data_IF_848548056644
#
_entry.id   IF_848548056644
#
_cell.length_a   1.000
_cell.length_b   1.000
_cell.length_c   1.000
_cell.angle_alpha   90.00
_cell.angle_beta   90.00
_cell.angle_gamma   90.00
#
_symmetry.space_group_name_H-M   'P 1'
#
loop_
_entity.id
_entity.type
_entity.pdbx_description
1 polymer ?
#
# COMPACT_ATOMS: atom_id res chain seq x y z
N UNK A 1 5.76 14.07 -9.10
CA UNK A 1 7.17 14.24 -9.02
C UNK A 1 7.95 13.28 -10.73
N UNK A 2 9.01 14.30 -11.31
CA UNK A 2 9.28 13.64 -12.14
C UNK A 2 11.04 13.94 -11.89
N UNK A 3 11.76 13.18 -12.19
CA UNK A 3 13.73 13.10 -11.72
C UNK A 3 14.00 14.42 -12.06
N UNK A 4 13.74 15.38 -13.45
CA UNK A 4 13.56 16.61 -13.67
C UNK A 4 12.90 17.80 -12.64
N UNK A 5 12.01 17.61 -11.85
CA UNK A 5 11.60 18.11 -10.56
C UNK A 5 11.89 17.91 -9.78
N UNK A 6 12.86 16.35 -9.26
CA UNK A 6 13.27 16.01 -8.30
C UNK A 6 14.51 16.55 -7.50
N UNK A 7 15.06 16.40 -8.45
CA UNK A 7 16.62 17.05 -9.09
C UNK A 7 16.99 18.65 -8.90
N UNK A 8 15.83 19.37 -9.19
CA UNK A 8 15.24 20.56 -9.00
C UNK A 8 15.44 21.16 -7.33
N UNK A 9 14.29 20.08 -6.41
CA UNK A 9 13.84 20.25 -5.40
C UNK A 9 15.22 19.60 -4.62
N UNK A 10 15.85 18.71 -5.14
CA UNK A 10 17.22 18.18 -4.24
C UNK A 10 18.33 19.58 -4.28
N UNK A 11 18.10 20.35 -5.26
CA UNK A 11 19.43 21.55 -5.50
C UNK A 11 18.87 22.61 -4.69
N UNK A 12 17.46 23.19 -4.28
CA UNK A 12 17.15 23.66 -3.38
C UNK A 12 16.96 23.97 -1.99
N UNK A 13 18.06 22.21 -1.44
CA UNK A 13 17.96 21.93 -0.25
C UNK A 13 19.10 21.93 -0.10
N UNK A 14 20.13 23.03 -0.34
CA UNK A 14 21.86 23.08 0.40
C UNK A 14 22.56 22.04 -0.58
N UNK A 15 22.33 21.68 -1.30
CA UNK A 15 23.48 21.09 -2.13
C UNK A 15 24.36 21.85 -3.00
N UNK A 16 24.78 22.01 -3.05
CA UNK A 16 26.32 22.05 -3.76
C UNK A 16 26.06 21.85 -5.65
N UNK A 17 25.36 21.18 -5.45
CA UNK A 17 25.11 20.51 -7.39
C UNK A 17 24.22 20.73 -7.94
N UNK A 18 24.81 20.99 -8.93
CA UNK A 18 23.24 21.87 -9.91
C UNK A 18 22.27 20.85 -10.25
N UNK A 19 20.87 21.44 -10.31
CA UNK A 19 20.13 20.58 -11.00
C UNK A 19 20.81 19.34 -12.15
N UNK A 20 21.41 19.97 -13.08
CA UNK A 20 21.74 19.60 -14.48
C UNK A 20 23.12 17.80 -13.43
N UNK A 21 23.75 18.38 -12.76
CA UNK A 21 24.73 17.12 -12.38
C UNK A 21 23.80 16.01 -11.67
N UNK A 22 22.94 16.39 -10.78
CA UNK A 22 21.93 15.65 -9.91
C UNK A 22 20.82 14.86 -10.55
N UNK A 23 20.37 15.38 -11.67
CA UNK A 23 19.80 14.79 -12.80
C UNK A 23 20.60 13.43 -13.10
N UNK A 24 21.66 13.49 -13.84
CA UNK A 24 22.86 12.84 -14.13
C UNK A 24 23.10 11.52 -13.63
N UNK A 25 23.29 12.04 -12.06
CA UNK A 25 23.48 10.69 -11.14
C UNK A 25 22.51 9.87 -11.21
N UNK A 26 21.51 10.64 -10.95
CA UNK A 26 20.10 9.65 -10.99
C UNK A 26 19.89 9.04 -11.87
N UNK A 27 20.07 9.18 -13.40
CA UNK A 27 19.95 8.27 -14.47
C UNK A 27 21.12 6.96 -14.28
N UNK A 28 22.11 7.88 -13.87
CA UNK A 28 23.52 6.77 -13.69
C UNK A 28 23.08 5.63 -12.83
N UNK A 29 22.37 5.94 -11.80
CA UNK A 29 21.70 5.34 -10.84
C UNK A 29 20.92 4.35 -10.95
N UNK A 30 20.23 4.14 -11.88
CA UNK A 30 19.14 3.85 -12.32
C UNK A 30 19.60 2.67 -13.37
N UNK A 31 20.74 2.65 -13.98
CA UNK A 31 20.93 1.95 -14.73
C UNK A 31 22.33 0.68 -13.83
N UNK A 32 23.08 1.46 -13.03
CA UNK A 32 24.02 0.66 -11.76
C UNK A 32 23.07 -0.18 -11.17
N UNK A 33 22.14 0.56 -10.23
CA UNK A 33 21.33 -0.63 -9.80
C UNK A 33 20.48 -1.54 -10.59
N UNK A 34 20.14 -1.82 -11.63
CA UNK A 34 19.51 -2.46 -12.66
C UNK A 34 20.70 -3.72 -12.97
N UNK A 35 22.24 -3.15 -12.75
CA UNK A 35 22.77 -4.18 -13.38
C UNK A 35 23.17 -4.96 -11.94
N UNK A 36 23.53 -4.15 -10.54
CA UNK A 36 23.70 -5.09 -9.40
C UNK A 36 22.54 -5.58 -9.06
N UNK A 37 21.27 -5.62 -9.21
CA UNK A 37 20.00 -6.34 -8.81
C UNK A 37 20.01 -8.04 -9.71
N UNK A 38 20.59 -7.39 -11.17
CA UNK A 38 20.15 -8.39 -12.43
C UNK A 38 21.36 -9.78 -11.68
N UNK A 39 22.88 -9.07 -10.98
CA UNK A 39 23.65 -10.42 -10.55
C UNK A 39 23.26 -10.30 -9.07
N UNK A 40 21.63 -10.23 -8.72
CA UNK A 40 21.48 -10.76 -7.81
C UNK A 40 22.04 -10.24 -6.30
N UNK A 41 22.90 -9.19 -6.60
CA UNK A 41 23.67 -8.23 -4.91
C UNK A 41 22.53 -7.32 -4.39
N UNK A 42 22.51 -7.36 -3.29
CA UNK A 42 21.38 -6.96 -2.61
C UNK A 42 22.14 -5.27 -2.34
N UNK A 43 21.46 -3.83 -3.02
CA UNK A 43 22.03 -2.92 -2.40
C UNK A 43 21.39 -2.04 -1.11
N UNK A 44 22.13 -1.78 -0.76
CA UNK A 44 22.02 -1.26 0.45
C UNK A 44 22.24 0.61 0.79
N UNK A 45 21.25 1.06 0.66
CA UNK A 45 21.49 2.71 0.63
C UNK A 45 21.12 3.64 1.88
N UNK A 46 21.44 3.12 2.99
CA UNK A 46 21.40 3.69 4.40
C UNK A 46 19.92 3.50 4.85
N UNK A 47 19.88 5.14 5.25
CA UNK A 47 18.05 5.77 5.29
C UNK A 47 17.06 5.50 4.34
N UNK A 48 17.81 5.64 2.80
CA UNK A 48 16.82 5.59 1.62
C UNK A 48 16.49 3.57 1.61
N UNK A 49 17.37 2.99 2.78
CA UNK A 49 16.60 1.68 2.60
C UNK A 49 17.01 0.91 1.91
N UNK A 50 16.79 -0.76 1.32
CA UNK A 50 17.11 -1.83 0.90
C UNK A 50 16.72 -2.29 -0.04
N UNK A 51 17.59 -2.22 -1.68
CA UNK A 51 16.56 -3.26 -2.54
C UNK A 51 17.44 -4.61 -3.14
N UNK A 52 16.44 -5.62 -3.26
CA UNK A 52 17.11 -6.54 -3.52
C UNK A 52 15.87 -7.14 -4.64
N UNK A 53 16.33 -8.08 -5.58
CA UNK A 53 15.45 -9.20 -6.09
C UNK A 53 14.16 -10.32 -5.30
N UNK A 54 13.36 -10.18 -5.69
CA UNK A 54 11.93 -10.90 -5.77
C UNK A 54 11.87 -12.26 -6.35
N UNK A 55 12.46 -13.61 -6.41
CA UNK A 55 11.64 -14.62 -7.20
C UNK A 55 10.91 -15.13 -7.27
N UNK A 56 9.51 -15.26 -8.22
CA UNK A 56 8.20 -15.89 -7.88
C UNK A 56 9.20 -17.38 -9.21
N UNK A 57 8.48 -18.98 -8.66
CA UNK A 57 8.76 -19.83 -9.17
C UNK A 57 7.50 -20.31 -8.96
N UNK A 58 7.30 -21.33 -10.38
CA UNK A 58 6.86 -22.76 -9.94
C UNK A 58 7.46 -23.91 -9.74
N UNK A 59 7.44 -24.93 -8.41
CA UNK A 59 8.10 -26.10 -8.31
C UNK A 59 7.99 -26.99 -9.22
N UNK A 60 9.16 -27.49 -9.16
CA UNK A 60 9.32 -28.99 -10.09
C UNK A 60 9.18 -29.84 -9.38
N UNK A 61 9.01 -31.46 -9.54
CA UNK A 61 8.78 -32.63 -9.40
C UNK A 61 10.05 -33.26 -8.27
N UNK A 62 11.73 -32.82 -8.48
CA UNK A 62 12.89 -33.14 -7.92
C UNK A 62 13.28 -31.67 -8.15
N UNK A 63 14.48 -31.34 -7.21
CA UNK A 63 15.64 -30.68 -7.36
C UNK A 63 16.48 -30.56 -8.77
N UNK A 64 16.83 -31.94 -9.29
CA UNK A 64 17.38 -32.15 -10.48
C UNK A 64 16.59 -31.39 -12.17
N UNK A 65 15.13 -31.13 -11.41
CA UNK A 65 14.46 -30.91 -12.61
C UNK A 65 14.05 -29.33 -12.79
N UNK A 66 14.37 -28.51 -11.75
CA UNK A 66 14.31 -27.43 -11.50
C UNK A 66 15.23 -26.39 -12.68
N UNK A 67 14.75 -25.68 -13.14
CA UNK A 67 15.24 -25.07 -14.36
C UNK A 67 15.20 -23.83 -14.80
N UNK A 68 15.58 -22.60 -14.92
CA UNK A 68 15.26 -21.19 -15.20
C UNK A 68 13.98 -20.90 -15.91
N UNK A 69 13.43 -22.18 -16.31
CA UNK A 69 11.63 -22.06 -17.49
C UNK A 69 10.91 -21.67 -16.01
N UNK A 70 11.44 -22.55 -14.71
CA UNK A 70 10.63 -22.76 -13.13
C UNK A 70 10.11 -21.08 -13.40
N UNK A 71 10.98 -20.61 -13.79
CA UNK A 71 10.75 -18.68 -12.81
C UNK A 71 9.83 -18.00 -13.65
N UNK A 72 9.27 -17.54 -13.20
CA UNK A 72 7.66 -17.00 -13.51
C UNK A 72 8.01 -15.79 -13.20
N UNK A 73 9.15 -15.13 -12.41
CA UNK A 73 8.52 -13.56 -12.05
C UNK A 73 10.28 -13.14 -11.29
N UNK A 74 10.53 -11.70 -11.78
CA UNK A 74 11.62 -11.37 -11.46
C UNK A 74 11.18 -9.80 -10.89
N UNK A 75 11.20 -9.62 -9.42
CA UNK A 75 10.81 -8.15 -9.47
C UNK A 75 11.71 -7.80 -8.48
N UNK A 76 11.81 -6.13 -8.19
CA UNK A 76 12.52 -5.12 -7.14
C UNK A 76 11.76 -5.30 -6.12
N UNK A 77 12.06 -5.75 -5.01
CA UNK A 77 11.81 -5.44 -3.41
C UNK A 77 12.70 -4.32 -2.84
N UNK A 78 11.32 -3.27 -2.40
CA UNK A 78 12.55 -2.36 -1.28
C UNK A 78 11.83 -2.29 0.22
N UNK A 79 12.97 -2.18 0.72
CA UNK A 79 12.41 -2.37 2.09
C UNK A 79 13.10 -0.73 2.39
N UNK A 80 11.71 0.00 3.26
CA UNK A 80 12.23 1.10 3.80
C UNK A 80 13.11 1.26 4.88
N UNK A 81 13.97 2.21 4.63
CA UNK A 81 14.78 2.65 5.82
C UNK A 81 14.32 3.64 6.62
N UNK A 82 15.39 3.62 8.18
CA UNK A 82 14.37 3.95 9.41
C UNK A 82 13.22 5.29 8.80
N UNK A 83 14.06 6.04 7.99
CA UNK A 83 13.90 7.49 7.90
C UNK A 83 11.84 7.36 7.21
N UNK A 84 11.85 5.95 6.48
CA UNK A 84 10.49 5.91 6.09
C UNK A 84 9.52 4.73 6.78
N UNK A 85 10.12 4.52 7.93
CA UNK A 85 9.00 3.05 8.78
C UNK A 85 8.06 3.86 9.60
N UNK A 86 7.73 5.08 9.57
CA UNK A 86 6.84 6.08 10.76
C UNK A 86 5.78 7.10 9.94
N UNK A 87 6.05 6.86 8.96
CA UNK A 87 5.00 8.24 8.03
C UNK A 87 4.40 8.71 8.74
N UNK A 88 3.33 7.88 9.44
CA UNK A 88 1.95 8.43 9.94
C UNK A 88 2.52 8.94 11.13
N UNK A 89 3.17 8.74 12.23
CA UNK A 89 3.28 10.07 12.20
C UNK A 89 3.50 11.48 12.30
N UNK A 90 4.23 11.83 11.17
CA UNK A 90 4.72 13.02 11.21
C UNK A 90 3.38 13.61 9.74
N UNK A 91 2.67 12.50 9.21
CA UNK A 91 1.47 13.30 8.33
C UNK A 91 0.50 13.94 8.90
N UNK A 92 0.20 14.95 7.99
CA UNK A 92 -1.37 16.07 8.83
C UNK A 92 -2.40 14.83 7.68
N UNK A 93 -3.44 14.63 8.04
CA UNK A 93 -4.64 14.47 7.38
C UNK A 93 -5.63 15.44 7.37
N UNK A 94 -5.60 15.92 6.10
CA UNK A 94 -6.92 16.64 5.81
C UNK A 94 -8.42 16.05 5.69
N UNK A 95 -9.09 16.70 6.32
CA UNK A 95 -10.38 15.62 6.23
C UNK A 95 -11.25 16.14 4.98
N UNK A 96 -11.38 15.59 4.01
CA UNK A 96 -12.82 15.81 3.02
C UNK A 96 -13.95 15.47 3.10
N UNK A 97 -14.72 16.18 2.39
CA UNK A 97 -16.15 15.60 2.26
C UNK A 97 -15.96 14.34 1.94
N UNK A 98 -17.45 13.55 2.32
CA UNK A 98 -17.18 12.25 0.98
C UNK A 98 -17.61 12.42 -0.14
N UNK A 99 -17.16 11.52 -1.41
CA UNK A 99 -17.28 12.01 -2.28
C UNK A 99 -18.88 12.13 -3.36
N UNK A 100 -19.76 11.25 -2.46
CA UNK A 100 -21.28 11.37 -2.36
C UNK A 100 -21.47 12.59 -2.52
N UNK A 101 -20.87 13.49 -1.39
CA UNK A 101 -21.08 15.12 -1.03
C UNK A 101 -20.63 15.77 -1.42
N UNK A 102 -19.33 15.70 -2.62
CA UNK A 102 -18.70 16.29 -2.96
C UNK A 102 -19.01 16.16 -4.86
N UNK A 103 -19.88 14.94 -5.12
CA UNK A 103 -20.72 14.67 -6.17
C UNK A 103 -21.78 16.02 -6.07
N UNK A 104 -22.90 15.42 -4.97
CA UNK A 104 -23.97 16.19 -4.58
C UNK A 104 -24.07 17.71 -4.98
N UNK A 105 -22.48 18.52 -4.38
CA UNK A 105 -22.25 19.49 -4.59
C UNK A 105 -21.89 20.42 -6.59
N UNK A 106 -21.05 19.53 -6.78
CA UNK A 106 -21.31 19.75 -7.77
C UNK A 106 -21.97 19.70 -9.09
N UNK A 107 -23.00 18.61 -8.57
CA UNK A 107 -24.42 18.47 -9.56
C UNK A 107 -25.53 19.69 -9.10
N UNK A 108 -25.33 20.29 -7.64
CA UNK A 108 -26.09 21.01 -7.08
C UNK A 108 -25.38 22.52 -7.76
N UNK A 109 -24.30 22.65 -8.07
CA UNK A 109 -23.80 23.84 -8.43
C UNK A 109 -24.20 23.96 -9.58
N UNK A 110 -23.98 22.70 -11.13
CA UNK A 110 -24.04 22.79 -12.39
C UNK A 110 -25.92 23.00 -12.63
N UNK A 111 -27.08 22.52 -11.30
CA UNK A 111 -27.96 23.10 -11.42
C UNK A 111 -28.69 24.08 -11.13
N UNK A 112 -27.97 25.37 -10.66
CA UNK A 112 -27.81 26.66 -10.05
C UNK A 112 -28.31 26.35 -8.90
N UNK A 113 -28.69 25.24 -7.88
CA UNK A 113 -29.44 25.04 -6.68
C UNK A 113 -28.37 25.68 -5.39
N UNK A 114 -29.09 26.19 -4.64
CA UNK A 114 -28.14 27.22 -3.44
C UNK A 114 -27.75 25.93 -2.59
N UNK A 115 -28.11 24.74 -2.26
CA UNK A 115 -28.75 23.90 -1.35
C UNK A 115 -28.61 22.85 -2.03
N UNK A 116 -27.87 21.83 -0.67
CA UNK A 116 -27.59 20.16 -1.23
C UNK A 116 -27.65 19.69 -0.24
N UNK A 117 -28.54 18.25 -0.39
CA UNK A 117 -28.81 17.89 0.31
C UNK A 117 -27.49 16.18 0.38
N UNK A 118 -26.97 15.92 1.50
CA UNK A 118 -25.85 15.09 1.96
C UNK A 118 -26.19 13.95 2.56
N UNK A 119 -27.54 13.85 3.28
CA UNK A 119 -28.22 12.17 3.54
C UNK A 119 -28.40 11.40 2.37
N UNK A 120 -28.13 11.38 1.23
CA UNK A 120 -28.72 10.21 0.15
C UNK A 120 -27.52 9.57 -0.68
N UNK A 121 -26.84 8.92 -0.89
CA UNK A 121 -25.77 8.86 -1.64
C UNK A 121 -25.94 8.67 -3.33
N UNK A 122 -25.27 9.86 -3.56
CA UNK A 122 -25.11 10.05 -5.53
C UNK A 122 -24.17 9.00 -5.88
N UNK A 123 -24.62 8.59 -7.02
CA UNK A 123 -23.41 7.54 -7.45
C UNK A 123 -23.11 8.66 -8.61
N UNK A 124 -22.04 8.69 -9.12
CA UNK A 124 -21.34 9.71 -10.27
C UNK A 124 -22.09 8.61 -11.75
N UNK A 125 -22.84 8.85 -12.04
CA UNK A 125 -23.36 8.50 -13.10
C UNK A 125 -25.06 8.42 -13.52
N UNK A 126 -25.89 9.05 -12.48
CA UNK A 126 -27.47 8.98 -12.28
C UNK A 126 -28.32 10.08 -12.35
N UNK A 127 -27.91 9.90 -14.04
CA UNK A 127 -28.52 10.90 -15.18
C UNK A 127 -30.01 10.19 -14.97
N UNK A 128 -31.02 10.35 -14.18
CA UNK A 128 -32.48 10.11 -13.86
C UNK A 128 -32.88 11.61 -14.22
N UNK A 129 -32.65 11.96 -15.48
CA UNK A 129 -34.63 12.88 -16.08
C UNK A 129 -35.30 12.33 -15.23
N UNK A 130 -36.26 13.35 -14.73
CA UNK A 130 -37.18 12.91 -14.18
C UNK A 130 -38.31 12.93 -15.31
N UNK A 131 -39.04 12.49 -15.11
CA UNK A 131 -40.92 12.38 -15.96
C UNK A 131 -41.61 11.20 -15.37
N UNK A 132 -42.74 11.68 -14.60
CA UNK A 132 -44.12 10.67 -14.52
C UNK A 132 -44.74 10.64 -13.09
N UNK A 133 -45.65 11.22 -12.53
CA UNK A 133 -46.51 10.92 -11.71
C UNK A 133 -46.71 9.25 -12.01
N UNK A 134 -47.24 8.96 -10.84
CA UNK A 134 -49.02 8.23 -10.60
C UNK A 134 -49.13 7.48 -9.49
N UNK A 135 -49.69 7.77 -8.30
CA UNK A 135 -50.27 7.18 -7.50
C UNK A 135 -51.18 6.09 -6.90
N UNK A 136 -51.05 5.57 -6.54
CA UNK A 136 -52.18 4.07 -5.97
C UNK A 136 -51.76 3.34 -4.52
N UNK A 137 -52.89 3.76 -4.01
CA UNK A 137 -52.40 3.27 -2.90
C UNK A 137 -53.10 1.66 -2.86
N UNK A 138 -52.18 1.04 -1.82
CA UNK A 138 -53.06 -0.48 -2.17
C UNK A 138 -52.59 -0.92 0.09
N UNK A 139 -53.47 -0.79 0.78
CA UNK A 139 -53.01 -0.89 2.19
C UNK A 139 -52.66 -2.82 1.80
N UNK A 140 -52.07 -3.27 3.12
CA UNK A 140 -51.87 -4.17 3.48
C UNK A 140 -50.84 -4.62 5.23
N UNK A 141 -51.68 -5.17 5.79
CA UNK A 141 -51.30 -5.21 7.51
C UNK A 141 -50.16 -6.83 7.37
N UNK A 142 -49.63 -6.90 8.67
CA UNK A 142 -48.75 -8.26 9.05
C UNK A 142 -47.18 -8.06 8.56
N UNK A 143 -46.74 -8.35 9.44
CA UNK A 143 -46.63 -9.28 10.47
C UNK A 143 -45.39 -10.06 10.81
N UNK A 144 -44.14 -10.26 11.75
CA UNK A 144 -43.60 -11.13 11.66
C UNK A 144 -42.01 -10.43 12.32
N UNK A 145 -41.46 -10.83 13.16
CA UNK A 145 -40.46 -10.72 14.01
C UNK A 145 -40.38 -12.23 14.71
N UNK A 146 -39.24 -12.74 14.07
CA UNK A 146 -38.58 -14.14 14.48
C UNK A 146 -37.03 -14.06 14.22
N UNK A 147 -36.18 -13.91 15.12
CA UNK A 147 -34.83 -14.72 15.03
C UNK A 147 -34.56 -15.85 14.76
N UNK A 148 -33.60 -16.31 14.49
CA UNK A 148 -32.31 -17.40 14.22
C UNK A 148 -31.64 -17.93 13.46
N UNK A 149 -30.30 -18.44 13.75
CA UNK A 149 -28.93 -19.30 13.44
C UNK A 149 -28.75 -19.60 11.91
N UNK A 150 -27.65 -18.94 11.75
CA UNK A 150 -26.68 -19.90 11.84
C UNK A 150 -26.01 -20.48 9.85
N UNK A 151 -25.35 -20.42 9.70
CA UNK A 151 -25.15 -21.02 8.23
C UNK A 151 -23.05 -21.07 8.54
N UNK A 152 -22.62 -22.06 8.67
CA UNK A 152 -21.21 -22.59 9.07
C UNK A 152 -20.56 -22.72 7.22
N UNK A 153 -19.18 -22.22 7.51
CA UNK A 153 -18.06 -22.36 6.84
C UNK A 153 -16.54 -22.34 7.34
N UNK A 154 -16.18 -23.37 7.80
CA UNK A 154 -15.18 -24.40 7.17
C UNK A 154 -14.08 -24.31 7.09
N UNK A 155 -13.30 -23.93 8.24
CA UNK A 155 -11.92 -23.97 8.58
C UNK A 155 -11.35 -25.36 9.29
N UNK A 156 -10.57 -26.13 7.68
CA UNK A 156 -9.50 -27.12 8.22
C UNK A 156 -8.36 -27.08 7.69
N UNK A 157 -7.71 -27.06 9.43
CA UNK A 157 -5.97 -27.16 8.85
C UNK A 157 -5.00 -27.40 10.08
N UNK A 158 -5.45 -28.35 10.93
CA UNK A 158 -4.19 -28.23 12.17
C UNK A 158 -2.57 -28.42 11.66
N UNK A 159 -1.82 -27.38 12.62
CA UNK A 159 -0.96 -28.35 13.24
C UNK A 159 -0.29 -27.39 14.80
N UNK A 160 0.13 -28.58 15.57
CA UNK A 160 0.35 -28.55 17.03
C UNK A 160 1.74 -27.79 17.58
N UNK A 161 1.32 -27.68 19.17
CA UNK A 161 2.27 -26.82 19.78
C UNK A 161 3.71 -27.98 20.00
N UNK A 162 4.67 -27.14 20.38
CA UNK A 162 5.88 -27.41 20.46
C UNK A 162 6.47 -26.59 21.87
N UNK A 163 6.55 -26.76 22.92
CA UNK A 163 6.81 -26.27 24.42
C UNK A 163 7.94 -26.18 24.48
N UNK A 164 8.42 -24.72 24.91
CA UNK A 164 9.59 -24.85 25.49
C UNK A 164 10.03 -23.99 27.00
N UNK A 165 9.86 -24.42 27.94
CA UNK A 165 10.08 -23.75 29.05
C UNK A 165 11.34 -24.23 30.06
N UNK A 166 12.12 -23.33 30.35
CA UNK A 166 12.98 -23.29 31.22
C UNK A 166 14.48 -23.43 30.62
N UNK A 167 15.61 -22.61 30.80
CA UNK A 167 15.72 -22.43 32.77
C UNK A 167 17.18 -21.28 32.60
N UNK A 168 17.38 -20.57 33.45
CA UNK A 168 18.05 -19.24 33.83
C UNK A 168 19.91 -19.87 34.43
N UNK A 169 20.43 -19.09 33.89
CA UNK A 169 22.03 -19.37 34.34
C UNK A 169 22.86 -17.94 33.92
N UNK A 170 23.21 -17.62 34.57
CA UNK A 170 23.92 -16.69 34.92
C UNK A 170 25.12 -16.68 35.10
N UNK A 171 26.50 -16.38 34.84
CA UNK A 171 27.61 -15.75 35.54
C UNK A 171 28.44 -15.32 34.22
N UNK A 172 29.20 -14.06 33.35
CA UNK A 172 30.55 -13.39 34.28
C UNK A 172 31.64 -13.15 33.76
N UNK A 173 31.90 -11.77 33.90
CA UNK A 173 33.71 -11.39 33.29
C UNK A 173 33.07 -10.81 31.54
N UNK A 174 33.66 -9.90 30.85
CA UNK A 174 34.61 -8.56 31.98
C UNK A 174 35.79 -8.67 31.38
N UNK A 175 36.48 -7.66 30.21
CA UNK A 175 37.64 -7.22 30.02
C UNK A 175 38.16 -6.60 28.86
N UNK A 176 38.16 -5.63 29.13
CA UNK A 176 38.50 -4.25 28.43
C UNK A 176 39.12 -4.46 27.08
N UNK A 177 39.19 -3.70 26.34
CA UNK A 177 40.15 -3.44 25.25
C UNK A 177 40.26 -1.88 24.44
N UNK A 178 40.81 -0.75 25.43
CA UNK A 178 41.19 0.90 24.85
C UNK A 178 42.47 -0.13 24.02
N UNK A 179 42.98 0.22 22.84
CA UNK A 179 44.09 1.31 22.28
C UNK A 179 43.26 2.03 20.45
#
# INVERSE_FOLDING_TARGET
MTIEKFAKHISSHGSVYSRADISAILYITVDCMREQLLEGKKIRLGDLGDFSILLSSKGAEDADKFTAQNITDVKVQWEPGAEFKNLIADAEFNLVASRSAQAAVIKAIKEGKANVDISTPTTPGDGSDGGGSNPSGGTGSAGGNTEQSGGTSQGTGSNPSGDNKGDAGQDGSGEDNEL
#
